data_IF_677717866791
#
_entry.id   IF_677717866791
#
_cell.length_a   1.000
_cell.length_b   1.000
_cell.length_c   1.000
_cell.angle_alpha   90.00
_cell.angle_beta   90.00
_cell.angle_gamma   90.00
#
_symmetry.space_group_name_H-M   'P 1'
#
loop_
_entity.id
_entity.type
_entity.pdbx_description
1 polymer ?
#
# COMPACT_ATOMS: atom_id res chain seq x y z
N UNK A 1 -8.35 22.85 0.62
CA UNK A 1 -9.29 23.10 1.81
C UNK A 1 -10.49 22.04 1.39
N UNK A 2 -11.20 22.12 0.07
CA UNK A 2 -12.45 21.25 -0.36
C UNK A 2 -11.91 20.05 -0.79
N UNK A 3 -10.49 20.49 -1.29
CA UNK A 3 -9.90 18.73 -1.58
C UNK A 3 -9.64 17.48 -0.32
N UNK A 4 -9.42 18.26 0.63
CA UNK A 4 -9.15 17.65 1.48
C UNK A 4 -10.55 17.27 2.71
N UNK A 5 -11.24 17.80 2.46
CA UNK A 5 -12.57 17.74 2.93
C UNK A 5 -13.00 16.10 1.77
N UNK A 6 -13.12 16.25 0.22
CA UNK A 6 -13.50 15.36 -0.30
C UNK A 6 -12.58 14.22 -0.42
N UNK A 7 -11.36 14.30 0.38
CA UNK A 7 -10.48 12.98 0.80
C UNK A 7 -10.80 12.20 1.89
N UNK A 8 -11.46 12.80 2.61
CA UNK A 8 -12.02 12.52 4.22
C UNK A 8 -13.29 11.82 4.09
N UNK A 9 -14.00 12.87 2.96
CA UNK A 9 -15.31 12.11 2.64
C UNK A 9 -15.06 10.55 1.66
N UNK A 10 -13.83 10.65 1.34
CA UNK A 10 -14.04 9.92 0.25
C UNK A 10 -13.52 8.23 1.28
N UNK A 11 -12.36 8.55 2.12
CA UNK A 11 -11.90 8.03 3.21
C UNK A 11 -12.97 7.02 3.95
N UNK A 12 -14.31 7.75 4.72
CA UNK A 12 -15.10 7.32 5.42
C UNK A 12 -16.03 6.11 4.26
N UNK A 13 -15.87 6.51 2.84
CA UNK A 13 -16.53 5.37 2.12
C UNK A 13 -15.72 4.58 2.31
N UNK A 14 -14.35 4.13 2.64
CA UNK A 14 -13.60 2.81 2.44
C UNK A 14 -13.63 2.48 3.55
N UNK A 15 -13.56 1.32 3.85
CA UNK A 15 -12.82 0.34 5.08
C UNK A 15 -12.00 0.80 6.05
N UNK A 16 -12.48 0.28 7.29
CA UNK A 16 -10.60 0.51 7.88
C UNK A 16 -9.83 -0.24 7.77
N UNK A 17 -10.05 -0.84 6.92
CA UNK A 17 -8.67 -2.19 6.40
C UNK A 17 -8.01 -1.78 5.37
N UNK A 18 -8.95 -0.50 4.66
CA UNK A 18 -7.93 0.26 3.58
C UNK A 18 -7.20 1.26 4.26
N UNK A 19 -8.00 1.81 4.88
CA UNK A 19 -7.21 2.98 5.48
C UNK A 19 -5.51 1.77 6.37
N UNK A 20 -6.06 1.34 7.32
CA UNK A 20 -4.93 0.78 7.24
C UNK A 20 -4.33 0.05 6.55
N UNK A 21 -4.35 -0.28 5.74
CA UNK A 21 -3.23 -1.05 4.39
C UNK A 21 -2.81 0.11 4.07
N UNK A 22 -3.56 1.07 3.40
CA UNK A 22 -2.70 2.33 3.47
C UNK A 22 -1.44 2.94 4.09
N UNK A 23 -1.73 2.91 5.60
CA UNK A 23 -0.86 3.78 6.30
C UNK A 23 0.49 2.18 6.80
N UNK A 24 0.15 1.20 6.67
CA UNK A 24 1.07 0.49 7.01
C UNK A 24 1.82 -0.26 5.76
N UNK A 25 1.50 0.26 4.29
CA UNK A 25 2.21 -0.08 3.16
C UNK A 25 2.86 1.40 3.47
N UNK A 26 2.43 2.66 3.40
CA UNK A 26 3.69 3.84 3.23
C UNK A 26 4.58 3.66 4.53
N UNK A 27 4.28 2.93 5.76
CA UNK A 27 5.54 2.93 6.70
C UNK A 27 6.44 2.05 6.40
N UNK A 28 6.26 1.08 5.30
CA UNK A 28 6.60 0.36 4.96
C UNK A 28 7.81 0.82 3.77
N UNK A 29 7.29 1.11 3.08
CA UNK A 29 7.92 2.48 2.36
C UNK A 29 9.07 3.19 2.24
N UNK A 30 8.37 3.55 3.68
CA UNK A 30 9.73 4.77 4.56
C UNK A 30 10.52 4.38 4.50
N UNK A 31 10.74 3.03 4.99
CA UNK A 31 12.04 2.63 5.59
C UNK A 31 12.62 1.80 4.08
N UNK A 32 12.53 2.11 3.15
CA UNK A 32 13.55 2.16 2.31
C UNK A 32 14.54 2.69 2.01
N UNK A 33 15.76 2.81 1.99
CA UNK A 33 17.25 3.51 2.22
C UNK A 33 16.69 4.03 0.99
N UNK A 34 16.47 3.35 -0.30
CA UNK A 34 16.65 3.87 -2.06
C UNK A 34 15.21 4.35 -2.52
N UNK A 35 15.05 4.54 -3.49
CA UNK A 35 13.79 4.63 -3.96
C UNK A 35 13.14 3.30 -4.22
N UNK A 36 12.15 2.81 -4.10
CA UNK A 36 11.27 1.70 -3.84
C UNK A 36 10.74 1.70 -5.13
N UNK A 37 11.24 0.35 -5.96
CA UNK A 37 10.91 -0.15 -7.65
C UNK A 37 10.02 -1.34 -7.28
N UNK A 38 10.06 -1.97 -6.37
CA UNK A 38 9.30 -3.41 -5.98
C UNK A 38 8.82 -3.71 -5.22
N UNK A 39 7.52 -4.34 -5.11
CA UNK A 39 6.66 -4.48 -3.82
C UNK A 39 6.97 -6.43 -3.87
N UNK A 40 7.50 -7.12 -2.69
CA UNK A 40 7.60 -8.58 -2.59
C UNK A 40 6.06 -8.56 -1.77
N UNK A 41 5.41 -9.31 -2.16
CA UNK A 41 4.46 -9.77 -1.09
C UNK A 41 3.84 -10.96 -1.23
N UNK A 42 3.60 -11.51 0.41
CA UNK A 42 3.29 -12.76 0.60
C UNK A 42 1.88 -13.18 -0.29
N UNK A 43 1.71 -14.14 -0.58
CA UNK A 43 0.22 -14.39 -1.56
C UNK A 43 -0.71 -14.73 -0.13
N UNK A 44 -0.68 -14.61 1.23
CA UNK A 44 -1.63 -14.69 2.10
C UNK A 44 -1.26 -13.86 2.71
N UNK A 45 -1.32 -12.52 2.44
CA UNK A 45 -0.98 -11.05 2.50
C UNK A 45 -2.17 -10.59 2.93
N UNK A 46 -3.10 -9.96 4.33
CA UNK A 46 -4.03 -9.35 4.23
C UNK A 46 -4.52 -8.51 3.70
N UNK A 47 -3.78 -7.90 3.01
CA UNK A 47 -3.77 -6.38 2.66
C UNK A 47 -3.32 -6.62 1.39
N UNK A 48 -3.73 -7.80 0.61
CA UNK A 48 -2.86 -8.60 -0.74
C UNK A 48 -3.16 -7.52 -2.45
N UNK A 49 -4.76 -7.62 -2.00
CA UNK A 49 -5.34 -6.54 -3.10
C UNK A 49 -5.24 -4.77 -3.15
N UNK A 50 -5.26 -4.34 -1.88
CA UNK A 50 -4.83 -3.08 -1.47
C UNK A 50 -3.71 -2.45 -1.50
N UNK A 51 -2.78 -3.78 -1.62
CA UNK A 51 -0.98 -3.29 -1.34
C UNK A 51 -1.27 -3.09 -3.05
N UNK A 52 -1.17 -4.57 -3.92
CA UNK A 52 -1.20 -4.19 -5.28
C UNK A 52 -1.33 -3.00 -5.97
N UNK A 53 -2.50 -2.46 -5.49
CA UNK A 53 -2.97 -1.30 -6.29
C UNK A 53 -1.99 -0.13 -5.84
N UNK A 54 -1.80 -0.13 -4.49
CA UNK A 54 -0.64 1.09 -4.19
C UNK A 54 0.54 0.78 -4.64
N UNK A 55 0.79 -0.36 -5.62
CA UNK A 55 2.11 -0.26 -5.81
C UNK A 55 2.09 0.05 -7.41
N UNK A 56 0.89 -0.71 -7.94
CA UNK A 56 0.66 -0.23 -9.14
C UNK A 56 0.28 0.77 -9.52
N UNK A 57 0.12 2.07 -8.29
CA UNK A 57 -0.35 3.76 -8.46
C UNK A 57 1.20 4.45 -8.63
N UNK A 58 2.01 3.72 -7.82
CA UNK A 58 3.50 4.30 -7.43
C UNK A 58 4.31 3.78 -8.49
N UNK A 59 3.72 3.24 -9.54
CA UNK A 59 4.83 2.64 -10.49
C UNK A 59 5.70 1.39 -10.15
N UNK A 60 5.51 0.91 -9.15
CA UNK A 60 6.03 -0.25 -8.41
C UNK A 60 5.89 -1.34 -9.46
N UNK A 61 6.98 -2.67 -9.68
CA UNK A 61 6.24 -3.79 -9.69
C UNK A 61 5.37 -4.65 -8.80
N UNK A 62 5.16 -5.31 -8.54
CA UNK A 62 4.19 -6.59 -7.83
C UNK A 62 4.99 -7.89 -7.75
N UNK A 63 5.48 -8.79 -6.92
CA UNK A 63 5.91 -9.66 -6.83
C UNK A 63 5.78 -10.45 -5.73
N UNK A 64 4.41 -11.41 -6.25
CA UNK A 64 4.33 -12.68 -5.20
C UNK A 64 5.05 -13.76 -5.20
N UNK A 65 5.31 -13.33 -3.27
CA UNK A 65 6.17 -14.06 -2.68
C UNK A 65 5.72 -15.22 -1.67
N UNK A 66 6.26 -16.03 -1.19
CA UNK A 66 6.23 -16.94 -0.02
C UNK A 66 6.60 -16.89 1.15
N UNK A 67 6.52 -15.86 1.80
CA UNK A 67 7.32 -15.16 3.13
C UNK A 67 7.19 -13.91 3.59
N UNK A 68 8.08 -13.07 4.06
CA UNK A 68 8.11 -11.46 4.52
C UNK A 68 7.74 -10.76 3.37
N UNK A 69 6.46 -10.19 3.23
CA UNK A 69 6.33 -8.94 2.70
C UNK A 69 7.26 -7.69 3.03
N UNK A 70 7.82 -7.34 1.45
CA UNK A 70 8.85 -6.46 1.76
C UNK A 70 8.37 -4.94 0.56
N UNK A 71 9.44 -4.26 0.87
CA UNK A 71 9.23 -3.20 -0.45
C UNK A 71 10.49 -2.72 -0.76
N UNK A 72 11.36 -2.55 -1.50
CA UNK A 72 12.61 -2.32 -2.32
C UNK A 72 12.85 -3.11 -3.10
#
# INVERSE_FOLDING_TARGET
>A
MSKEIEALETLDEYSDDQYSAFLEYTALKDQCIIEPTTLYIDNNHEFFSEWSYFANADGLDVKVIDGETRIC
#
